data_IF_795294665628
#
_entry.id   IF_795294665628
#
_cell.length_a   1.000
_cell.length_b   1.000
_cell.length_c   1.000
_cell.angle_alpha   90.00
_cell.angle_beta   90.00
_cell.angle_gamma   90.00
#
_symmetry.space_group_name_H-M   'P 1'
#
loop_
_entity.id
_entity.type
_entity.pdbx_description
1 polymer ?
#
# COMPACT_ATOMS: atom_id res chain seq x y z
N UNK A 1 4.31 7.79 -7.75
CA UNK A 1 3.07 8.08 -8.31
C UNK A 1 2.79 7.29 -9.11
N UNK A 2 1.71 7.14 -9.60
CA UNK A 2 1.13 6.45 -10.68
C UNK A 2 1.20 7.51 -11.46
N UNK A 3 1.22 6.79 -12.91
CA UNK A 3 1.42 7.52 -14.77
C UNK A 3 0.22 7.29 -15.25
N UNK A 4 -0.18 7.58 -16.29
CA UNK A 4 -0.73 7.42 -17.79
C UNK A 4 -0.96 6.51 -17.95
N UNK A 5 -1.75 5.26 -18.24
CA UNK A 5 -1.60 3.77 -18.50
C UNK A 5 -0.76 3.04 -18.26
N UNK A 6 -0.56 3.29 -16.42
CA UNK A 6 0.01 2.21 -15.64
C UNK A 6 -1.00 1.26 -15.77
N UNK A 7 -0.40 -0.03 -15.90
CA UNK A 7 -0.90 -1.48 -15.70
C UNK A 7 -0.66 -2.44 -14.54
N UNK A 8 0.87 -1.79 -13.81
CA UNK A 8 1.08 -2.72 -12.59
C UNK A 8 1.07 -1.86 -11.17
N UNK A 9 2.01 -2.36 -10.19
CA UNK A 9 2.45 -1.54 -8.81
C UNK A 9 3.04 -0.28 -9.51
N UNK A 10 3.10 0.93 -8.48
CA UNK A 10 3.99 1.87 -8.65
C UNK A 10 5.23 1.51 -8.08
N UNK A 11 6.64 2.31 -8.80
CA UNK A 11 7.78 1.92 -8.62
C UNK A 11 7.91 1.39 -6.98
N UNK A 12 8.56 0.45 -6.48
CA UNK A 12 8.74 0.25 -4.53
C UNK A 12 9.59 1.50 -4.22
N UNK A 13 9.59 1.97 -3.24
CA UNK A 13 10.47 3.08 -2.70
C UNK A 13 10.78 2.43 -1.15
N UNK A 14 10.45 1.40 -0.57
CA UNK A 14 10.64 0.75 0.56
C UNK A 14 11.05 -1.06 0.32
N UNK A 15 12.16 -1.32 0.95
CA UNK A 15 12.02 -3.08 0.62
C UNK A 15 11.24 -3.56 0.88
N UNK A 16 10.16 -3.59 1.48
CA UNK A 16 9.12 -4.47 1.69
C UNK A 16 7.69 -4.22 0.82
N UNK A 17 8.29 -2.98 0.11
CA UNK A 17 7.50 -2.98 -1.36
C UNK A 17 8.42 -3.64 -2.54
N UNK A 18 9.32 -3.92 -2.71
CA UNK A 18 10.32 -4.71 -3.32
C UNK A 18 9.79 -6.23 -3.34
N UNK A 19 9.88 -6.70 -2.18
CA UNK A 19 9.10 -8.23 -1.68
C UNK A 19 7.84 -8.26 -2.31
N UNK A 20 7.11 -7.05 -1.82
CA UNK A 20 5.78 -7.26 -2.47
C UNK A 20 5.54 -7.44 -4.25
N UNK A 21 6.17 -6.59 -4.19
CA UNK A 21 6.35 -6.66 -6.18
C UNK A 21 6.44 -8.27 -6.42
N UNK A 22 7.51 -8.41 -5.58
CA UNK A 22 8.05 -10.01 -6.27
C UNK A 22 7.03 -11.15 -5.90
N UNK A 23 6.55 -10.93 -4.35
CA UNK A 23 5.37 -12.08 -4.14
C UNK A 23 4.29 -11.73 -5.17
N UNK A 24 3.81 -10.47 -6.01
CA UNK A 24 2.80 -10.20 -6.78
C UNK A 24 3.18 -10.88 -7.64
N UNK A 25 4.30 -11.07 -8.40
CA UNK A 25 4.25 -11.46 -9.53
C UNK A 25 4.20 -13.14 -10.11
N UNK A 26 5.10 -13.60 -8.55
CA UNK A 26 5.25 -15.03 -8.06
C UNK A 26 3.36 -15.47 -8.09
N UNK A 27 2.40 -14.77 -7.39
CA UNK A 27 1.16 -15.39 -7.81
C UNK A 27 0.78 -15.06 -8.87
N UNK A 28 0.69 -13.90 -9.59
CA UNK A 28 -0.06 -13.41 -10.76
C UNK A 28 0.28 -14.63 -11.62
N UNK A 29 1.96 -14.97 -11.90
CA UNK A 29 2.14 -16.13 -13.11
C UNK A 29 1.32 -18.14 -12.78
N UNK A 30 0.97 -17.74 -11.31
CA UNK A 30 0.54 -19.05 -10.65
C UNK A 30 -1.25 -18.92 -11.28
N UNK A 31 -1.39 -17.50 -11.46
CA UNK A 31 -3.17 -16.84 -12.15
C UNK A 31 -3.20 -17.17 -13.39
N UNK A 32 -2.07 -16.66 -13.86
CA UNK A 32 -2.21 -16.90 -15.21
C UNK A 32 -2.04 -18.37 -16.14
N UNK A 33 -1.36 -19.16 -15.14
CA UNK A 33 -1.31 -20.74 -15.39
C UNK A 33 -2.55 -20.77 -15.21
N UNK A 34 -2.85 -21.14 -14.04
CA UNK A 34 -4.44 -21.42 -13.97
C UNK A 34 -5.71 -21.21 -14.94
N UNK A 35 -5.79 -19.81 -15.20
CA UNK A 35 -6.91 -19.23 -15.76
C UNK A 35 -6.86 -19.66 -17.25
N UNK A 36 -5.17 -19.67 -17.87
CA UNK A 36 -4.73 -19.68 -19.16
C UNK A 36 -5.55 -21.99 -19.32
N UNK A 37 -5.00 -22.48 -18.00
CA UNK A 37 -5.72 -24.02 -18.18
C UNK A 37 -6.92 -24.31 -18.23
N UNK A 38 -7.62 -23.93 -17.45
CA UNK A 38 -9.04 -23.31 -17.49
C UNK A 38 -10.09 -23.24 -19.15
N UNK A 39 -9.25 -22.11 -19.38
CA UNK A 39 -9.69 -21.52 -20.65
C UNK A 39 -9.12 -22.15 -21.68
N UNK A 40 -8.41 -23.21 -21.86
CA UNK A 40 -7.52 -24.12 -23.11
C UNK A 40 -8.82 -25.42 -22.52
N UNK A 41 -9.05 -25.88 -21.57
CA UNK A 41 -10.00 -27.08 -21.22
C UNK A 41 -11.08 -26.71 -21.56
N UNK A 42 -12.06 -25.92 -21.51
CA UNK A 42 -12.94 -25.43 -21.73
C UNK A 42 -13.17 -25.05 -23.63
N UNK A 43 -12.12 -24.84 -24.07
CA UNK A 43 -12.16 -24.72 -25.42
C UNK A 43 -12.21 -25.98 -26.40
N UNK A 44 -11.21 -26.68 -25.59
CA UNK A 44 -10.94 -28.40 -25.80
C UNK A 44 -12.24 -29.00 -26.25
N UNK A 45 -12.56 -29.23 -24.56
CA UNK A 45 -13.91 -29.99 -24.62
C UNK A 45 -15.37 -28.90 -25.30
N UNK A 46 -15.21 -28.13 -25.63
CA UNK A 46 -16.48 -27.67 -27.31
C UNK A 46 -16.38 -27.81 -28.33
N UNK A 47 -15.00 -28.37 -28.66
CA UNK A 47 -14.75 -28.25 -29.88
C UNK A 47 -14.41 -29.84 -30.44
N UNK A 48 -14.84 -30.57 -29.90
CA UNK A 48 -14.55 -31.96 -30.48
C UNK A 48 -16.18 -32.38 -30.84
N UNK A 49 -16.06 -33.25 -32.04
CA UNK A 49 -17.06 -33.57 -32.65
C UNK A 49 -17.58 -34.63 -31.87
N UNK A 50 -16.79 -35.98 -31.40
CA UNK A 50 -16.95 -37.00 -30.80
C UNK A 50 -17.73 -36.58 -29.27
N UNK A 51 -18.27 -37.98 -29.21
CA UNK A 51 -19.33 -38.05 -27.71
C UNK A 51 -18.89 -39.32 -26.85
N UNK A 52 -19.18 -39.02 -25.79
CA UNK A 52 -19.27 -40.18 -24.63
C UNK A 52 -20.24 -39.46 -23.57
N UNK A 53 -21.00 -40.49 -23.59
CA UNK A 53 -22.47 -40.08 -22.49
C UNK A 53 -22.87 -41.57 -21.31
N UNK A 54 -21.66 -42.65 -21.49
CA UNK A 54 -21.72 -43.23 -20.57
C UNK A 54 -20.84 -43.14 -19.07
N UNK A 55 -21.63 -43.75 -18.17
CA UNK A 55 -20.90 -43.15 -17.04
C UNK A 55 -19.64 -43.38 -17.01
N UNK A 56 -18.94 -42.24 -16.83
CA UNK A 56 -17.47 -42.01 -15.87
C UNK A 56 -17.13 -42.26 -14.60
N UNK A 57 -16.34 -43.40 -14.39
CA UNK A 57 -15.63 -43.45 -12.89
C UNK A 57 -14.69 -42.04 -12.59
N UNK A 58 -14.60 -41.34 -11.77
CA UNK A 58 -14.48 -40.12 -10.80
C UNK A 58 -13.26 -39.90 -9.74
N UNK A 59 -12.81 -41.50 -9.32
CA UNK A 59 -12.25 -41.25 -7.86
C UNK A 59 -10.45 -40.68 -8.79
N UNK A 60 -10.15 -40.96 -9.49
CA UNK A 60 -8.84 -40.55 -10.42
C UNK A 60 -8.81 -39.71 -10.20
N UNK A 61 -9.95 -38.84 -10.70
CA UNK A 61 -9.59 -37.14 -11.24
C UNK A 61 -9.82 -36.49 -10.22
N UNK A 62 -10.81 -36.93 -9.60
CA UNK A 62 -11.26 -36.18 -8.01
C UNK A 62 -9.92 -36.18 -7.14
N UNK A 63 -8.97 -37.30 -6.80
CA UNK A 63 -7.84 -37.08 -6.39
C UNK A 63 -6.68 -36.54 -6.88
N UNK A 64 -6.43 -35.93 -8.18
CA UNK A 64 -5.56 -34.86 -9.03
C UNK A 64 -6.02 -33.36 -8.62
N UNK A 65 -7.73 -33.22 -9.06
CA UNK A 65 -7.91 -32.05 -8.64
C UNK A 65 -7.76 -31.38 -7.31
N UNK A 66 -7.92 -31.80 -6.33
CA UNK A 66 -7.73 -31.40 -4.95
C UNK A 66 -6.43 -31.58 -4.48
N UNK A 67 -5.33 -32.37 -4.58
CA UNK A 67 -4.08 -32.72 -3.99
C UNK A 67 -3.61 -31.24 -4.69
N UNK A 68 -3.33 -30.97 -5.80
CA UNK A 68 -2.52 -30.53 -7.17
C UNK A 68 -2.98 -28.92 -6.68
N UNK A 69 -4.59 -28.30 -6.40
CA UNK A 69 -4.55 -27.01 -5.96
C UNK A 69 -4.24 -26.92 -4.63
N UNK A 70 -3.95 -28.19 -3.39
CA UNK A 70 -3.36 -27.89 -2.74
C UNK A 70 -1.70 -27.88 -1.90
N UNK A 71 -1.12 -28.12 -3.03
CA UNK A 71 0.27 -27.78 -3.30
C UNK A 71 0.40 -26.38 -3.98
N UNK A 72 -0.52 -25.93 -5.23
CA UNK A 72 -0.44 -24.65 -5.27
C UNK A 72 -0.47 -23.82 -4.34
N UNK A 73 -1.62 -23.40 -3.21
CA UNK A 73 -2.07 -22.91 -1.76
C UNK A 73 -0.66 -23.07 -1.33
N UNK A 74 0.20 -24.22 -0.55
CA UNK A 74 1.24 -24.16 -0.02
C UNK A 74 2.17 -23.31 -0.64
N UNK A 75 2.51 -23.34 -2.09
CA UNK A 75 3.45 -22.58 -2.75
C UNK A 75 3.45 -21.04 -2.63
N UNK A 76 2.03 -20.93 -2.48
CA UNK A 76 1.80 -19.13 -2.57
C UNK A 76 2.02 -18.91 -0.88
N UNK A 77 1.42 -19.74 -0.19
CA UNK A 77 1.29 -19.39 1.36
C UNK A 77 2.79 -19.05 2.20
N UNK A 78 3.58 -19.68 1.80
CA UNK A 78 4.79 -19.73 2.17
C UNK A 78 5.94 -18.35 2.24
N UNK A 79 5.68 -17.73 1.01
CA UNK A 79 6.54 -16.53 0.85
C UNK A 79 5.56 -15.40 0.98
N UNK A 80 4.15 -15.46 0.94
CA UNK A 80 3.15 -14.46 1.75
C UNK A 80 3.53 -14.21 3.30
N UNK A 81 3.75 -15.60 4.09
CA UNK A 81 4.18 -15.51 5.13
C UNK A 81 5.06 -15.33 6.19
N UNK A 82 6.04 -15.15 4.92
CA UNK A 82 7.42 -15.01 5.27
C UNK A 82 7.34 -13.20 4.95
N UNK A 83 7.09 -12.70 4.07
CA UNK A 83 6.73 -11.45 3.99
C UNK A 83 5.68 -10.58 5.11
N UNK A 84 4.54 -11.24 5.57
CA UNK A 84 3.89 -10.98 6.46
C UNK A 84 4.72 -10.65 8.21
N UNK A 85 5.45 -12.11 8.41
CA UNK A 85 6.49 -11.76 9.12
C UNK A 85 7.92 -10.58 9.32
N UNK A 86 8.25 -10.53 8.31
CA UNK A 86 9.20 -9.24 7.88
C UNK A 86 8.45 -8.01 8.52
N UNK A 87 7.19 -7.85 7.86
CA UNK A 87 6.32 -6.56 8.16
C UNK A 87 6.24 -6.12 9.25
N UNK A 88 5.99 -7.17 10.06
CA UNK A 88 5.84 -7.15 11.55
C UNK A 88 6.66 -7.20 12.54
N UNK A 89 8.02 -7.33 11.99
CA UNK A 89 9.46 -7.02 12.79
C UNK A 89 9.58 -5.62 13.60
N UNK A 90 9.80 -5.81 14.79
CA UNK A 90 10.08 -4.09 15.52
C UNK A 90 11.56 -3.80 15.63
N UNK A 91 11.10 -2.89 14.38
CA UNK A 91 12.61 -2.32 14.26
C UNK A 91 12.63 -1.30 15.08
N UNK A 92 13.96 -0.48 15.81
CA UNK A 92 14.19 -0.14 16.79
C UNK A 92 14.34 1.58 16.13
N UNK A 93 12.94 2.00 15.87
CA UNK A 93 12.61 3.65 15.29
C UNK A 93 13.44 4.57 15.39
N UNK A 94 14.25 5.25 14.82
CA UNK A 94 14.53 6.58 15.25
C UNK A 94 13.75 7.70 15.53
N UNK A 95 12.51 7.81 14.37
CA UNK A 95 11.94 8.70 14.86
C UNK A 95 10.50 8.28 14.91
N UNK A 96 9.45 8.98 15.91
CA UNK A 96 8.05 8.71 16.12
C UNK A 96 7.41 9.72 15.22
N UNK A 97 6.45 9.77 14.14
CA UNK A 97 5.21 10.40 13.90
C UNK A 97 4.15 10.05 14.35
N UNK A 98 2.72 11.30 14.48
CA UNK A 98 1.53 10.82 14.76
C UNK A 98 0.71 10.88 13.67
N UNK A 99 0.09 10.55 12.90
CA UNK A 99 -0.96 10.60 11.92
C UNK A 99 -2.20 11.10 12.09
N UNK A 100 -3.25 11.77 12.19
CA UNK A 100 -4.42 11.66 12.69
C UNK A 100 -4.98 12.06 11.92
N UNK A 101 -6.14 11.48 11.11
CA UNK A 101 -7.09 11.17 10.17
C UNK A 101 -8.39 12.23 10.99
N UNK A 102 -8.96 13.36 10.23
CA UNK A 102 -10.07 14.56 10.01
C UNK A 102 -10.94 14.98 8.67
N UNK A 103 -12.25 14.98 8.73
CA UNK A 103 -12.96 15.03 7.62
C UNK A 103 -12.54 16.62 7.28
N UNK A 104 -11.78 17.13 6.36
CA UNK A 104 -11.34 15.95 5.35
C UNK A 104 -9.67 16.24 4.92
N UNK A 105 -9.09 16.01 5.74
CA UNK A 105 -7.40 16.70 6.06
C UNK A 105 -6.89 15.69 6.99
N UNK A 106 -5.42 16.02 7.17
CA UNK A 106 -4.43 14.48 7.66
C UNK A 106 -3.86 16.18 8.70
N UNK A 107 -3.62 15.88 9.87
CA UNK A 107 -2.43 16.95 11.04
C UNK A 107 -1.60 15.17 11.54
N UNK A 108 -0.30 15.71 11.18
CA UNK A 108 0.84 15.43 11.60
C UNK A 108 1.89 16.24 12.64
N UNK A 109 1.82 14.87 13.83
CA UNK A 109 2.48 15.14 14.91
C UNK A 109 3.78 14.80 15.01
N UNK A 110 5.23 15.60 15.27
CA UNK A 110 6.03 15.26 15.33
C UNK A 110 6.54 15.23 16.92
N UNK A 111 6.67 14.60 18.07
CA UNK A 111 6.33 15.07 19.34
C UNK A 111 7.76 13.90 20.24
N UNK A 112 8.82 13.83 19.43
CA UNK A 112 9.87 13.40 19.94
C UNK A 112 10.86 14.28 20.33
N UNK A 113 10.91 15.30 20.06
CA UNK A 113 11.75 16.58 20.33
C UNK A 113 11.07 17.63 20.70
N UNK A 114 10.08 18.30 20.10
CA UNK A 114 8.98 19.63 20.19
C UNK A 114 8.10 19.47 19.88
N UNK A 115 7.04 20.28 20.45
CA UNK A 115 5.65 20.26 20.19
C UNK A 115 5.20 21.05 18.73
N UNK A 116 5.79 19.94 17.33
CA UNK A 116 5.70 20.13 16.27
C UNK A 116 4.46 19.47 15.78
N UNK A 117 3.42 20.44 15.15
CA UNK A 117 2.41 19.95 14.67
C UNK A 117 1.54 21.04 13.36
N UNK A 118 0.87 20.22 12.56
CA UNK A 118 0.38 20.89 11.49
C UNK A 118 -0.53 20.13 10.63
N UNK A 119 -1.59 20.95 9.96
CA UNK A 119 -2.46 20.55 9.09
C UNK A 119 -2.20 20.40 7.63
N UNK A 120 -2.51 19.39 6.95
CA UNK A 120 -2.02 19.28 5.74
C UNK A 120 -3.70 18.61 4.77
N UNK A 121 -3.83 19.98 4.15
CA UNK A 121 -5.18 20.13 3.32
C UNK A 121 -4.42 20.06 1.84
N UNK A 122 -5.19 19.32 0.93
CA UNK A 122 -5.68 19.51 -0.07
C UNK A 122 -5.58 21.01 -1.35
N UNK A 123 -4.31 21.15 -2.03
CA UNK A 123 -4.08 22.35 -2.80
C UNK A 123 -5.34 22.26 -3.75
N UNK A 124 -6.56 23.45 -4.03
CA UNK A 124 -7.74 23.48 -4.70
C UNK A 124 -6.89 23.42 -5.89
N UNK A 125 -7.53 22.88 -7.15
CA UNK A 125 -7.12 22.85 -8.23
C UNK A 125 -7.46 23.81 -9.04
N UNK A 126 -7.77 24.99 -8.09
CA UNK A 126 -7.84 26.48 -9.03
C UNK A 126 -6.42 27.32 -8.93
N UNK A 127 -5.77 26.79 -7.73
CA UNK A 127 -4.76 27.37 -7.00
C UNK A 127 -3.16 26.69 -7.41
N UNK A 128 -3.60 25.13 -8.30
CA UNK A 128 -2.07 24.66 -8.95
C UNK A 128 -1.31 25.43 -9.16
N UNK A 129 -0.19 25.09 -9.18
CA UNK A 129 1.21 25.91 -9.83
C UNK A 129 0.95 25.04 -10.99
N UNK A 130 1.68 25.61 -12.08
CA UNK A 130 1.89 24.72 -13.31
C UNK A 130 3.04 23.61 -13.18
N UNK A 131 2.75 22.79 -13.29
CA UNK A 131 3.14 20.85 -12.80
C UNK A 131 2.69 20.64 -11.87
N UNK A 132 1.84 21.34 -11.37
CA UNK A 132 1.39 20.57 -10.00
C UNK A 132 0.54 19.51 -10.05
N UNK A 133 0.02 18.28 -9.75
CA UNK A 133 -0.51 17.52 -9.52
C UNK A 133 -2.12 17.53 -9.12
N UNK A 134 -3.09 17.63 -9.85
CA UNK A 134 -4.77 17.61 -9.03
C UNK A 134 -5.00 16.65 -8.70
N UNK A 135 -5.70 16.90 -7.21
CA UNK A 135 -5.82 15.99 -6.06
C UNK A 135 -5.06 15.44 -5.33
N UNK A 136 -3.90 15.58 -5.37
CA UNK A 136 -2.38 14.74 -4.97
C UNK A 136 -1.84 15.92 -3.87
N UNK A 137 -1.52 17.06 -4.81
CA UNK A 137 -0.88 18.29 -4.14
C UNK A 137 -1.89 18.68 -2.67
N UNK A 138 -0.82 18.78 -1.63
CA UNK A 138 -0.90 19.13 -0.53
C UNK A 138 -0.28 20.51 -0.12
N UNK A 139 -1.25 21.34 0.80
CA UNK A 139 -0.22 22.58 1.64
C UNK A 139 1.15 22.58 2.26
N UNK A 140 0.81 21.63 3.19
CA UNK A 140 1.79 21.54 3.74
C UNK A 140 2.03 19.83 3.81
N UNK A 141 3.71 19.56 3.16
CA UNK A 141 3.85 18.14 3.15
C UNK A 141 3.92 17.66 4.58
N UNK A 142 4.41 16.46 4.78
CA UNK A 142 4.73 15.47 5.95
C UNK A 142 6.91 15.45 5.59
N UNK A 143 7.28 15.91 6.03
CA UNK A 143 8.64 15.78 5.56
C UNK A 143 9.00 14.53 6.75
N UNK A 144 10.43 14.48 6.10
CA UNK A 144 10.13 12.79 6.68
C UNK A 144 12.07 12.72 6.10
N UNK A 145 13.25 12.32 7.27
CA UNK A 145 14.46 11.58 6.87
C UNK A 145 14.48 10.08 5.98
N UNK A 146 15.01 10.50 5.10
CA UNK A 146 15.15 9.08 4.12
C UNK A 146 16.29 8.04 4.95
N UNK A 147 16.35 7.09 4.92
CA UNK A 147 17.31 6.00 5.35
C UNK A 147 17.15 6.11 6.61
N UNK A 148 16.19 5.85 7.25
CA UNK A 148 15.65 6.24 8.49
C UNK A 148 14.43 5.08 8.95
N UNK A 149 14.41 4.13 10.08
CA UNK A 149 13.31 3.71 10.06
C UNK A 149 12.29 4.58 10.84
N UNK A 150 11.51 5.11 10.50
CA UNK A 150 10.59 5.80 10.98
C UNK A 150 9.02 5.20 11.54
N UNK A 151 8.56 4.88 13.13
CA UNK A 151 7.55 4.69 13.33
C UNK A 151 6.85 5.65 13.44
N UNK A 152 5.54 5.27 12.48
CA UNK A 152 4.02 6.10 12.01
C UNK A 152 2.76 5.87 12.87
N UNK A 153 2.23 6.23 13.36
CA UNK A 153 1.31 6.28 14.80
C UNK A 153 0.26 6.52 14.01
N UNK A 154 -0.97 5.92 13.55
CA UNK A 154 -2.08 5.97 12.73
C UNK A 154 -3.50 6.25 13.71
N UNK A 155 -4.14 7.46 14.20
CA UNK A 155 -5.72 7.51 14.95
C UNK A 155 -6.43 8.27 13.76
N UNK A 156 -7.68 8.87 14.39
CA UNK A 156 -8.48 9.30 13.94
C UNK A 156 -9.39 9.76 15.09
N UNK A 157 -9.25 11.20 14.94
CA UNK A 157 -10.64 12.35 15.61
C UNK A 157 -11.82 12.45 15.36
N UNK A 158 -12.37 11.73 13.98
CA UNK A 158 -13.62 11.92 13.96
C UNK A 158 -14.50 10.16 13.22
N UNK A 159 -14.49 10.14 12.28
CA UNK A 159 -14.76 8.92 11.32
C UNK A 159 -13.54 7.85 11.10
N UNK A 160 -13.72 6.53 10.90
CA UNK A 160 -12.63 6.05 9.49
C UNK A 160 -12.25 6.80 8.17
N UNK A 161 -10.54 6.44 8.77
CA UNK A 161 -10.47 6.99 7.63
C UNK A 161 -8.97 5.78 7.54
N UNK A 162 -8.01 6.12 6.21
CA UNK A 162 -7.12 4.97 5.77
C UNK A 162 -5.75 5.91 5.28
N UNK A 163 -4.70 5.55 6.20
CA UNK A 163 -3.33 6.14 5.74
C UNK A 163 -2.69 5.41 4.94
N UNK A 164 -2.64 6.14 3.53
CA UNK A 164 -1.58 4.54 2.56
C UNK A 164 -1.07 5.42 1.69
N UNK A 165 0.17 5.06 1.64
CA UNK A 165 1.24 5.77 0.64
C UNK A 165 1.56 4.13 0.02
N UNK A 166 0.93 3.86 -1.58
CA UNK A 166 1.22 2.67 -2.06
C UNK A 166 2.95 2.44 -2.31
N UNK A 167 3.87 3.37 -3.14
CA UNK A 167 4.92 3.25 -3.10
C UNK A 167 5.54 2.45 -1.99
N UNK A 168 5.03 3.15 -1.17
CA UNK A 168 5.73 2.76 0.07
C UNK A 168 5.31 1.06 0.95
N UNK A 169 4.42 0.41 0.35
CA UNK A 169 4.07 -0.68 0.50
C UNK A 169 2.51 -0.14 1.72
N UNK A 170 2.13 1.16 2.22
CA UNK A 170 2.01 1.46 3.41
C UNK A 170 0.29 1.27 3.46
N UNK A 171 -0.59 0.69 4.54
CA UNK A 171 -1.47 1.71 4.20
C UNK A 171 -2.21 1.01 5.74
N UNK A 172 -2.60 1.44 6.22
CA UNK A 172 -3.26 1.50 7.90
C UNK A 172 -4.19 2.37 8.45
N UNK A 173 -5.21 1.97 8.64
CA UNK A 173 -6.67 2.44 9.05
C UNK A 173 -6.49 3.26 10.33
N UNK A 174 -7.26 4.24 10.34
CA UNK A 174 -7.15 5.15 11.18
C UNK A 174 -8.42 5.66 11.87
N UNK A 175 -8.45 4.64 13.55
CA UNK A 175 -9.41 4.42 14.02
C UNK A 175 -9.64 5.18 15.31
N UNK A 176 -11.35 5.94 15.30
CA UNK A 176 -11.17 6.99 16.67
C UNK A 176 -10.71 6.04 17.93
N UNK A 177 -10.38 6.46 18.72
CA UNK A 177 -10.00 5.55 20.34
C UNK A 177 -9.02 4.98 19.89
N UNK A 178 -8.38 4.50 19.26
CA UNK A 178 -7.32 3.18 18.73
C UNK A 178 -6.02 3.77 17.87
N UNK A 179 -4.77 3.70 18.66
CA UNK A 179 -3.32 3.58 18.10
C UNK A 179 -2.78 2.75 17.29
N UNK A 180 -3.02 2.75 15.75
CA UNK A 180 -2.02 1.79 15.31
C UNK A 180 -1.02 1.88 15.16
N UNK A 181 0.19 1.82 14.47
CA UNK A 181 1.20 1.30 14.40
C UNK A 181 2.10 0.81 12.91
N UNK A 182 2.62 1.77 12.05
CA UNK A 182 3.39 1.31 10.88
C UNK A 182 4.63 1.62 10.85
N UNK A 183 5.51 0.52 10.33
CA UNK A 183 6.91 1.09 9.84
C UNK A 183 7.34 1.92 9.25
N UNK A 184 8.13 3.01 8.78
CA UNK A 184 8.40 3.63 7.66
C UNK A 184 9.89 3.42 7.23
N UNK A 185 10.25 3.24 5.98
CA UNK A 185 11.70 3.22 5.66
C UNK A 185 11.53 3.90 4.21
N UNK A 186 12.18 4.29 3.98
CA UNK A 186 12.46 5.35 2.23
C UNK A 186 13.82 5.29 2.01
N UNK A 187 14.43 4.26 0.95
CA UNK A 187 15.87 4.03 0.74
C UNK A 187 16.24 5.31 -0.15
N UNK A 188 14.93 6.18 -0.62
CA UNK A 188 15.54 7.15 -2.07
C UNK A 188 15.08 8.71 -1.18
N UNK A 189 15.10 9.76 -1.25
CA UNK A 189 14.67 10.90 -1.05
C UNK A 189 13.59 10.70 -2.97
N UNK A 190 13.11 12.34 -2.40
CA UNK A 190 11.43 12.68 -2.97
C UNK A 190 10.71 12.97 -2.51
N UNK A 191 9.49 12.75 -3.69
CA UNK A 191 7.90 13.00 -3.13
C UNK A 191 7.10 11.74 -3.55
N UNK A 192 6.61 11.17 -2.39
CA UNK A 192 5.61 9.94 -2.56
C UNK A 192 3.99 10.56 -2.35
N UNK A 193 3.08 9.95 -2.74
CA UNK A 193 1.76 10.21 -2.93
C UNK A 193 1.07 9.13 -2.50
N UNK A 194 -0.05 9.67 -1.79
CA UNK A 194 -0.99 8.34 -1.21
C UNK A 194 -2.42 9.06 -1.09
N UNK A 195 -3.54 8.49 -0.68
CA UNK A 195 -4.98 8.78 -0.78
C UNK A 195 -5.45 8.28 0.77
N UNK A 196 -6.62 9.02 1.15
CA UNK A 196 -7.50 8.51 1.98
C UNK A 196 -8.05 6.59 1.53
N UNK A 197 -8.20 6.01 1.79
CA UNK A 197 -8.22 4.55 1.64
C UNK A 197 -9.51 3.74 2.41
N UNK A 198 -10.17 4.68 3.13
CA UNK A 198 -11.59 4.06 3.81
C UNK A 198 -12.71 5.08 3.69
N UNK A 199 -13.80 4.50 2.93
CA UNK A 199 -14.92 6.12 3.17
C UNK A 199 -14.92 7.43 4.30
N UNK A 200 -14.81 8.20 3.85
CA UNK A 200 -14.81 9.08 5.42
C UNK A 200 -15.91 10.25 4.88
N UNK A 201 -16.90 10.36 3.68
CA UNK A 201 -18.03 11.32 3.85
C UNK A 201 -17.54 11.81 2.23
N UNK A 202 -18.02 13.42 1.98
CA UNK A 202 -18.46 13.80 0.89
C UNK A 202 -16.86 14.21 0.73
N UNK A 203 -16.14 14.66 0.99
CA UNK A 203 -14.95 14.67 0.27
C UNK A 203 -13.43 13.74 0.88
N UNK A 204 -14.18 12.81 0.67
CA UNK A 204 -13.14 11.31 0.62
C UNK A 204 -11.55 11.11 -0.25
N UNK A 205 -11.95 11.77 -1.34
CA UNK A 205 -11.63 11.57 -2.62
C UNK A 205 -10.32 13.14 -2.23
N UNK A 206 -10.50 13.97 -1.38
CA UNK A 206 -9.41 15.21 -1.52
C UNK A 206 -9.09 15.22 -0.38
N UNK A 207 -8.55 14.60 0.09
CA UNK A 207 -7.51 14.34 1.37
C UNK A 207 -6.32 13.54 1.38
N UNK A 208 -5.20 13.98 -0.02
CA UNK A 208 -4.57 13.43 -0.26
C UNK A 208 -3.27 13.36 0.85
N UNK A 209 -1.93 12.56 0.64
CA UNK A 209 -1.00 12.56 1.46
C UNK A 209 0.18 12.47 0.78
N UNK A 210 0.79 13.42 1.19
CA UNK A 210 2.50 13.48 0.52
C UNK A 210 3.63 13.84 1.59
N UNK A 211 4.33 12.58 1.45
CA UNK A 211 5.48 12.78 1.84
C UNK A 211 6.76 13.28 1.20
N UNK A 212 7.79 13.81 1.90
CA UNK A 212 8.59 14.51 1.50
C UNK A 212 10.16 14.12 1.96
N UNK A 213 10.44 13.03 1.43
CA UNK A 213 11.75 12.58 1.89
C UNK A 213 13.21 13.00 1.51
N UNK A 214 13.43 13.60 2.79
CA UNK A 214 15.27 14.27 2.50
C UNK A 214 15.82 13.71 3.65
N UNK A 215 17.20 14.38 3.21
CA UNK A 215 18.23 13.88 3.77
C UNK A 215 18.47 14.64 5.65
N UNK A 216 18.57 13.75 6.50
CA UNK A 216 18.39 14.33 7.94
C UNK A 216 18.77 15.62 7.87
N UNK A 217 20.02 16.39 7.41
CA UNK A 217 20.52 17.30 7.91
C UNK A 217 19.17 18.49 7.78
N UNK A 218 18.69 18.56 6.07
CA UNK A 218 17.84 19.07 5.70
C UNK A 218 16.18 19.05 6.61
N UNK A 219 15.93 17.67 7.16
CA UNK A 219 14.99 17.31 7.86
C UNK A 219 14.89 18.17 9.59
N UNK A 220 16.21 18.48 9.90
CA UNK A 220 16.30 19.02 11.50
C UNK A 220 15.94 20.77 11.14
N UNK A 221 16.55 21.25 9.95
CA UNK A 221 16.72 22.64 9.64
C UNK A 221 15.24 22.60 9.45
N UNK A 222 14.49 22.03 8.68
CA UNK A 222 12.96 22.12 8.30
C UNK A 222 12.13 21.74 9.40
N UNK A 223 12.45 21.29 10.31
CA UNK A 223 11.86 20.73 11.93
C UNK A 223 11.59 21.91 13.00
N UNK A 224 13.25 22.31 12.69
CA UNK A 224 13.53 23.90 13.22
C UNK A 224 12.83 24.83 12.91
N UNK A 225 12.17 25.11 11.66
CA UNK A 225 12.30 26.41 11.32
C UNK A 225 10.21 26.04 11.42
N UNK A 226 10.20 25.14 11.66
CA UNK A 226 8.25 24.75 12.36
C UNK A 226 8.07 24.87 13.19
N UNK A 227 8.49 25.06 14.42
CA UNK A 227 8.49 25.44 15.65
C UNK A 227 8.51 27.15 15.76
#
# INVERSE_FOLDING_TARGET
>A
MAYPFQLGLQDATSPIMEELMNFHDHALMIVFLISSLVLYIISAMLTTKLTHTSTMDAQAVETIWTILPAIILVMIALPSLRILYMMDEINNPTLTIKTVGHQWYWSYEYTDYDELNFDSYMIPTSELKPGNLRLLEVDNRAVLPMEMTIRVLVTSEDVLHSWAIPSLGLKTDAIPGRLNQTTLLATRPGLYYGQCSEICGSNHSFMPIVLELVPLKIFEKWSSSMI
#
